data_IF_210633522332
#
_entry.id   IF_210633522332
#
_cell.length_a   1.000
_cell.length_b   1.000
_cell.length_c   1.000
_cell.angle_alpha   90.00
_cell.angle_beta   90.00
_cell.angle_gamma   90.00
#
_symmetry.space_group_name_H-M   'P 1'
#
loop_
_entity.id
_entity.type
_entity.pdbx_description
1 polymer ?
#
# COMPACT_ATOMS: atom_id res chain seq x y z
N UNK A 1 -22.99 -10.14 1.73
CA UNK A 1 -22.19 -10.40 2.50
C UNK A 1 -21.90 -9.44 3.70
N UNK A 2 -21.86 -9.37 4.83
CA UNK A 2 -21.06 -8.04 5.50
C UNK A 2 -20.10 -8.36 6.17
N UNK A 3 -19.39 -7.67 5.86
CA UNK A 3 -18.00 -7.40 7.11
C UNK A 3 -18.23 -7.81 8.35
N UNK A 4 -17.11 -8.70 8.23
CA UNK A 4 -16.99 -9.70 9.47
C UNK A 4 -16.64 -8.79 11.05
N UNK A 5 -17.05 -8.80 11.83
CA UNK A 5 -17.21 -8.00 13.14
C UNK A 5 -15.42 -7.71 13.61
N UNK A 6 -14.93 -9.51 14.37
CA UNK A 6 -13.71 -9.18 14.08
C UNK A 6 -12.74 -8.14 13.26
N UNK A 7 -12.71 -8.47 12.07
CA UNK A 7 -12.53 -7.47 10.94
C UNK A 7 -12.82 -6.09 11.14
N UNK A 8 -13.60 -5.41 11.29
CA UNK A 8 -13.88 -4.21 11.65
C UNK A 8 -13.29 -3.74 13.25
N UNK A 9 -13.35 -4.65 14.29
CA UNK A 9 -12.78 -4.36 15.43
C UNK A 9 -11.20 -4.31 15.22
N UNK A 10 -10.11 -4.73 14.12
CA UNK A 10 -8.57 -5.12 13.65
C UNK A 10 -8.23 -3.60 13.02
N UNK A 11 -9.66 -3.26 12.27
CA UNK A 11 -9.69 -1.96 11.53
C UNK A 11 -9.70 -0.73 12.29
N UNK A 12 -10.91 -0.43 13.71
CA UNK A 12 -10.31 0.22 14.38
C UNK A 12 -9.44 0.23 15.46
N UNK A 13 -8.52 -0.84 15.43
CA UNK A 13 -7.15 -0.60 16.41
C UNK A 13 -6.46 -0.44 15.70
N UNK A 14 -6.25 0.20 14.55
CA UNK A 14 -5.00 0.51 13.62
C UNK A 14 -4.79 1.98 13.82
N UNK A 15 -3.41 2.09 13.56
CA UNK A 15 -2.83 3.38 14.09
C UNK A 15 -2.94 3.92 12.75
N UNK A 16 -2.89 5.77 12.40
CA UNK A 16 -3.21 6.51 11.29
C UNK A 16 -2.52 5.71 10.55
N UNK A 17 -1.11 5.07 10.61
CA UNK A 17 -0.12 4.33 9.47
C UNK A 17 -1.08 3.24 8.81
N UNK A 18 -1.21 2.66 9.66
CA UNK A 18 -2.40 1.18 9.10
C UNK A 18 -3.32 1.94 9.01
N UNK A 19 -4.15 2.56 8.95
CA UNK A 19 -5.62 3.55 8.26
C UNK A 19 -5.05 4.19 6.61
N UNK A 20 -3.88 5.11 7.00
CA UNK A 20 -3.64 5.26 5.32
C UNK A 20 -3.00 4.28 4.64
N UNK A 21 -2.72 3.28 5.04
CA UNK A 21 -2.40 2.09 4.52
C UNK A 21 -3.37 1.48 3.94
N UNK A 22 -4.21 0.71 4.44
CA UNK A 22 -5.90 0.76 4.37
C UNK A 22 -7.08 1.52 3.17
N UNK A 23 -6.99 2.42 3.25
CA UNK A 23 -7.26 3.82 3.22
C UNK A 23 -7.23 3.28 1.54
N UNK A 24 -5.58 3.60 1.07
CA UNK A 24 -4.58 3.41 -0.28
C UNK A 24 -4.71 2.11 -1.12
N UNK A 25 -5.50 0.98 -0.22
CA UNK A 25 -5.35 -0.29 -0.57
C UNK A 25 -7.09 -0.40 -1.03
N UNK A 26 -7.83 0.10 -0.27
CA UNK A 26 -9.51 0.03 -0.16
C UNK A 26 -9.59 1.00 -1.86
N UNK A 27 -9.17 2.30 -1.57
CA UNK A 27 -9.44 3.00 -2.72
C UNK A 27 -9.07 2.16 -4.19
N UNK A 28 -7.43 2.02 -4.11
CA UNK A 28 -6.51 1.26 -5.47
C UNK A 28 -7.91 0.10 -6.07
N UNK A 29 -8.15 -0.64 -5.19
CA UNK A 29 -8.79 -2.02 -5.68
C UNK A 29 -10.66 -1.16 -6.03
N UNK A 30 -11.39 -0.36 -5.24
CA UNK A 30 -12.32 0.05 -5.92
C UNK A 30 -12.61 0.77 -6.96
N UNK A 31 -11.22 1.54 -7.69
CA UNK A 31 -10.93 2.18 -8.81
C UNK A 31 -11.01 1.06 -9.61
N UNK A 32 -9.77 0.08 -9.14
CA UNK A 32 -9.51 -1.44 -10.33
C UNK A 32 -10.77 -2.45 -11.07
N UNK A 33 -11.81 -1.72 -10.09
CA UNK A 33 -13.36 -2.79 -9.96
C UNK A 33 -14.10 -2.08 -10.61
N UNK A 34 -13.89 -0.56 -11.13
CA UNK A 34 -14.67 0.64 -11.77
C UNK A 34 -15.81 0.78 -10.71
N UNK A 35 -15.39 0.59 -9.31
CA UNK A 35 -16.71 1.18 -8.36
C UNK A 35 -16.82 2.41 -8.38
N UNK A 36 -15.24 3.19 -7.90
CA UNK A 36 -15.06 4.36 -8.23
C UNK A 36 -14.43 5.20 -9.24
N UNK A 37 -15.72 5.65 -10.07
CA UNK A 37 -15.27 6.54 -10.82
C UNK A 37 -14.75 7.82 -10.36
N UNK A 38 -13.49 8.73 -10.27
CA UNK A 38 -12.84 9.42 -9.46
C UNK A 38 -14.54 10.70 -9.35
N UNK A 39 -14.71 10.47 -8.29
CA UNK A 39 -15.67 12.13 -8.09
C UNK A 39 -14.77 12.92 -7.70
N UNK A 40 -13.47 13.31 -8.45
CA UNK A 40 -12.67 14.85 -8.30
C UNK A 40 -11.35 14.71 -8.15
N UNK A 41 -10.62 14.73 -8.84
CA UNK A 41 -8.98 15.25 -9.12
C UNK A 41 -8.45 13.93 -8.06
N UNK A 42 -8.50 12.97 -7.57
CA UNK A 42 -7.70 11.96 -6.90
C UNK A 42 -6.24 11.62 -7.24
N UNK A 43 -4.94 11.89 -7.18
CA UNK A 43 -3.88 11.17 -7.97
C UNK A 43 -4.30 9.60 -8.31
N UNK A 44 -4.15 9.05 -9.88
CA UNK A 44 -4.19 7.34 -10.03
C UNK A 44 -2.86 6.85 -9.27
N UNK A 45 -3.08 6.13 -8.19
CA UNK A 45 -2.07 5.91 -6.85
C UNK A 45 -2.26 3.93 -7.95
N UNK A 46 -0.84 3.79 -8.34
CA UNK A 46 -0.34 2.22 -8.72
C UNK A 46 0.60 1.61 -7.65
N UNK A 47 -0.22 0.55 -7.34
CA UNK A 47 0.91 -0.42 -6.24
C UNK A 47 1.43 -1.06 -6.73
N UNK A 48 3.20 -1.37 -6.32
CA UNK A 48 4.01 -2.48 -7.19
C UNK A 48 4.65 -3.12 -5.79
N UNK A 49 5.33 -4.36 -5.72
CA UNK A 49 6.43 -4.91 -5.53
C UNK A 49 7.51 -4.70 -5.86
N UNK A 50 8.52 -4.20 -4.66
CA UNK A 50 10.03 -4.18 -5.18
C UNK A 50 10.62 -4.98 -4.07
N UNK A 51 12.20 -5.33 -4.54
CA UNK A 51 13.18 -5.45 -3.65
C UNK A 51 14.09 -4.78 -3.47
N UNK A 52 15.02 -4.16 -2.67
CA UNK A 52 15.64 -2.59 -1.97
C UNK A 52 16.58 -3.47 -2.13
N UNK A 53 18.14 -3.09 -1.97
CA UNK A 53 19.23 -3.24 -1.41
C UNK A 53 19.60 -2.05 -0.51
N UNK A 54 20.14 -2.74 0.70
CA UNK A 54 20.24 -1.99 1.79
C UNK A 54 21.43 -0.71 1.98
N UNK A 55 22.65 -1.34 1.10
CA UNK A 55 23.61 -0.40 0.93
C UNK A 55 24.51 -1.09 2.08
N UNK A 56 24.53 -1.46 2.73
CA UNK A 56 25.60 -1.83 4.10
C UNK A 56 26.74 -3.09 3.26
N UNK A 57 27.85 -2.55 3.52
CA UNK A 57 28.95 -3.71 2.33
C UNK A 57 29.14 -5.10 3.11
N UNK A 58 28.50 -5.30 4.29
CA UNK A 58 28.54 -6.71 4.78
C UNK A 58 27.18 -7.75 4.59
N UNK A 59 26.40 -6.39 3.68
CA UNK A 59 25.03 -7.67 3.73
C UNK A 59 24.90 -8.77 2.90
N UNK A 60 25.04 -9.93 2.82
CA UNK A 60 24.83 -11.42 2.46
C UNK A 60 23.32 -11.57 1.67
N UNK A 61 22.50 -10.75 2.42
CA UNK A 61 21.22 -11.54 2.08
C UNK A 61 20.43 -10.60 1.27
N UNK A 62 21.19 -9.52 0.84
CA UNK A 62 20.49 -8.65 0.14
C UNK A 62 19.96 -9.12 -1.61
N UNK A 63 19.06 -8.71 -2.27
CA UNK A 63 18.11 -7.81 -2.22
C UNK A 63 16.95 -8.05 -1.28
N UNK A 64 16.46 -7.01 -0.34
CA UNK A 64 15.37 -7.50 0.78
C UNK A 64 14.07 -7.19 0.18
N UNK A 65 13.11 -7.68 0.43
CA UNK A 65 11.88 -7.99 -0.14
C UNK A 65 10.76 -8.86 -0.07
N UNK A 66 10.14 -9.28 -1.25
CA UNK A 66 9.75 -8.29 -1.57
C UNK A 66 8.79 -7.26 -0.47
N UNK A 67 8.79 -5.64 -1.34
CA UNK A 67 8.52 -4.80 -0.27
C UNK A 67 7.04 -3.40 -0.97
N UNK A 68 6.30 -3.41 -0.57
CA UNK A 68 4.70 -2.61 -0.94
C UNK A 68 5.57 -1.32 -1.47
N UNK A 69 5.57 -0.73 -2.53
CA UNK A 69 5.27 0.78 -3.13
C UNK A 69 3.93 1.08 -3.73
N UNK A 70 3.42 2.23 -3.30
CA UNK A 70 2.44 3.19 -4.02
C UNK A 70 3.19 4.26 -4.82
N UNK A 71 2.51 4.43 -5.91
CA UNK A 71 3.12 5.39 -6.75
C UNK A 71 2.09 6.24 -7.63
N UNK A 72 2.31 7.51 -7.40
CA UNK A 72 1.26 8.58 -7.94
C UNK A 72 1.79 9.69 -8.52
N UNK A 73 1.17 10.18 -9.32
CA UNK A 73 1.35 11.90 -9.28
C UNK A 73 0.65 12.75 -8.93
N UNK A 74 1.54 13.86 -8.13
CA UNK A 74 0.87 14.88 -7.32
C UNK A 74 2.09 16.31 -7.98
N UNK A 75 0.98 17.20 -8.24
CA UNK A 75 1.43 18.55 -8.52
C UNK A 75 2.72 18.19 -10.03
N UNK A 76 2.76 17.08 -11.15
CA UNK A 76 3.19 16.74 -11.86
C UNK A 76 4.54 15.73 -11.70
N UNK A 77 4.69 15.91 -10.18
CA UNK A 77 5.97 15.30 -9.90
C UNK A 77 5.63 13.88 -9.50
N UNK A 78 6.56 12.49 -10.15
CA UNK A 78 6.23 11.08 -9.46
C UNK A 78 6.42 11.24 -7.75
N UNK A 79 5.49 10.54 -6.98
CA UNK A 79 5.68 10.65 -5.76
C UNK A 79 5.53 8.90 -5.60
N UNK A 80 5.95 8.23 -4.68
CA UNK A 80 6.36 6.61 -4.32
C UNK A 80 5.99 6.94 -2.64
N UNK A 81 5.48 6.11 -2.00
CA UNK A 81 5.15 5.97 -0.10
C UNK A 81 5.62 4.18 -0.36
N UNK A 82 6.43 4.07 0.61
CA UNK A 82 6.81 2.55 1.73
C UNK A 82 5.52 1.65 2.18
N UNK A 83 4.42 0.84 1.58
CA UNK A 83 4.02 0.05 2.47
C UNK A 83 3.92 -1.21 3.00
N UNK A 84 4.93 -1.12 3.54
CA UNK A 84 5.56 -2.20 4.39
C UNK A 84 5.80 -3.50 3.48
N UNK A 85 6.06 -4.63 4.27
CA UNK A 85 5.95 -6.07 3.68
C UNK A 85 4.41 -6.59 3.81
N UNK A 86 3.74 -7.09 2.64
CA UNK A 86 2.75 -8.23 3.44
C UNK A 86 3.65 -9.45 3.63
N UNK A 87 4.15 -9.63 4.46
CA UNK A 87 4.05 -11.00 5.53
C UNK A 87 3.47 -11.74 4.34
N UNK A 88 4.36 -13.03 3.78
CA UNK A 88 3.67 -14.19 3.74
C UNK A 88 3.72 -15.15 5.00
N UNK A 89 2.48 -15.12 5.81
CA UNK A 89 2.37 -15.91 6.75
C UNK A 89 3.10 -17.77 6.52
N UNK A 90 4.19 -18.08 7.30
CA UNK A 90 5.17 -19.30 7.22
C UNK A 90 3.69 -19.90 8.30
#
# INVERSE_FOLDING_TARGET
>A
MGLDRDLLDDIRDLDEHGLRRLHMLTQAHLERIGVITQAGGAPKVSIRQQSVRCGRATCTTCPHGPYWYAYWREDGRRRSKYLGKLLEED
#
